data_IF_727340162357
#
_entry.id   IF_727340162357
#
_cell.length_a   1.000
_cell.length_b   1.000
_cell.length_c   1.000
_cell.angle_alpha   90.00
_cell.angle_beta   90.00
_cell.angle_gamma   90.00
#
_symmetry.space_group_name_H-M   'P 1'
#
loop_
_entity.id
_entity.type
_entity.pdbx_description
1 polymer ?
#
# COMPACT_ATOMS: atom_id res chain seq x y z
N UNK A 1 16.76 23.37 -14.45
CA UNK A 1 16.06 23.17 -12.92
C UNK A 1 14.71 22.53 -12.95
N UNK A 2 14.74 21.13 -12.50
CA UNK A 2 13.42 20.40 -12.71
C UNK A 2 13.38 19.19 -11.73
N UNK A 3 13.08 20.18 -10.20
CA UNK A 3 13.60 19.26 -8.91
C UNK A 3 12.12 19.48 -8.10
N UNK A 4 11.41 20.50 -8.35
CA UNK A 4 9.45 20.91 -7.78
C UNK A 4 8.43 19.73 -8.19
N UNK A 5 8.56 19.66 -8.86
CA UNK A 5 7.05 18.60 -9.84
C UNK A 5 7.54 16.88 -9.76
N UNK A 6 8.55 16.70 -9.78
CA UNK A 6 8.74 14.93 -9.76
C UNK A 6 8.70 14.74 -7.87
N UNK A 7 8.91 15.42 -6.78
CA UNK A 7 8.73 15.22 -6.02
C UNK A 7 7.28 15.27 -5.33
N UNK A 8 6.37 15.65 -5.95
CA UNK A 8 4.81 15.27 -5.46
C UNK A 8 4.44 14.15 -5.55
N UNK A 9 4.62 13.67 -7.18
CA UNK A 9 3.70 12.20 -7.68
C UNK A 9 4.39 11.33 -6.50
N UNK A 10 6.34 11.38 -6.64
CA UNK A 10 6.71 10.55 -5.79
C UNK A 10 6.42 10.63 -4.42
N UNK A 11 6.01 11.42 -3.68
CA UNK A 11 5.52 11.29 -2.42
C UNK A 11 4.21 10.67 -1.93
N UNK A 12 3.35 11.20 -3.06
CA UNK A 12 1.79 10.21 -3.18
C UNK A 12 1.82 9.03 -3.46
N UNK A 13 2.65 8.56 -4.42
CA UNK A 13 2.57 7.31 -4.71
C UNK A 13 3.52 6.35 -2.87
N UNK A 14 4.48 6.65 -2.66
CA UNK A 14 4.86 6.37 -1.50
C UNK A 14 3.97 6.72 -0.64
N UNK A 15 2.93 6.97 -0.10
CA UNK A 15 2.01 7.23 0.56
C UNK A 15 0.58 6.54 0.21
N UNK A 16 0.53 6.48 -0.82
CA UNK A 16 -0.69 4.86 -1.54
C UNK A 16 -0.36 3.56 -1.27
N UNK A 17 0.75 3.15 -1.82
CA UNK A 17 2.04 2.43 -1.42
C UNK A 17 1.94 1.57 0.60
N UNK A 18 2.20 2.77 0.95
CA UNK A 18 1.84 2.90 2.28
C UNK A 18 0.67 2.21 2.86
N UNK A 19 -0.92 2.95 2.59
CA UNK A 19 -2.08 3.03 2.43
C UNK A 19 -2.57 1.14 1.86
N UNK A 20 -2.02 0.94 1.03
CA UNK A 20 -2.83 -0.77 0.58
C UNK A 20 -1.57 -1.79 1.60
N UNK A 21 -0.21 -1.90 2.14
CA UNK A 21 0.19 -2.03 3.04
C UNK A 21 -0.52 -2.21 4.00
N UNK A 22 -0.99 -1.07 4.69
CA UNK A 22 -2.06 -1.19 6.26
C UNK A 22 -3.18 -1.79 5.69
N UNK A 23 -3.33 -1.52 4.62
CA UNK A 23 -5.24 -2.21 4.01
C UNK A 23 -4.74 -3.82 4.24
N UNK A 24 -3.77 -4.47 3.62
CA UNK A 24 -2.93 -5.77 3.68
C UNK A 24 -2.54 -6.55 4.99
N UNK A 25 -1.96 -4.96 5.73
CA UNK A 25 -2.08 -5.87 7.63
C UNK A 25 -3.31 -6.02 8.23
N UNK A 26 -3.86 -4.88 8.11
CA UNK A 26 -5.44 -5.28 8.86
C UNK A 26 -6.19 -6.56 8.57
N UNK A 27 -5.94 -6.67 7.04
CA UNK A 27 -6.69 -8.03 6.62
C UNK A 27 -5.69 -9.22 7.21
N UNK A 28 -4.71 -9.46 7.36
CA UNK A 28 -4.01 -10.29 7.91
C UNK A 28 -4.21 -10.43 9.57
N UNK A 29 -3.91 -9.21 10.56
CA UNK A 29 -4.08 -9.06 11.76
C UNK A 29 -5.49 -9.56 12.22
N UNK A 30 -6.35 -9.41 11.41
CA UNK A 30 -8.10 -9.70 11.41
C UNK A 30 -7.78 -11.44 11.39
N UNK A 31 -7.25 -11.70 10.43
CA UNK A 31 -6.75 -13.68 10.17
C UNK A 31 -6.23 -14.30 11.22
N UNK A 32 -5.47 -13.45 12.40
CA UNK A 32 -4.94 -13.72 13.45
C UNK A 32 -3.20 -13.80 12.74
N UNK A 33 -2.90 -13.34 11.56
CA UNK A 33 -1.11 -14.10 11.10
C UNK A 33 -0.62 -12.56 11.53
N UNK A 34 -0.05 -12.27 12.24
CA UNK A 34 1.17 -11.47 12.86
C UNK A 34 2.45 -11.04 11.98
N UNK A 35 2.77 -12.00 10.82
CA UNK A 35 3.74 -12.06 10.61
C UNK A 35 5.08 -11.12 10.86
N UNK A 36 4.54 -9.87 9.87
CA UNK A 36 4.99 -8.37 9.61
C UNK A 36 5.43 -7.99 10.83
N UNK A 37 4.68 -8.13 12.59
CA UNK A 37 5.23 -7.44 13.63
C UNK A 37 5.97 -8.41 14.64
N UNK A 38 7.00 -9.32 14.12
CA UNK A 38 8.10 -10.07 14.85
C UNK A 38 8.62 -9.33 16.03
N UNK A 39 8.98 -8.53 15.88
CA UNK A 39 9.05 -7.59 17.22
C UNK A 39 8.72 -6.86 18.19
N UNK A 40 7.10 -7.30 17.84
CA UNK A 40 6.39 -7.67 18.91
C UNK A 40 5.84 -8.85 19.51
N UNK A 41 5.74 -9.47 18.67
CA UNK A 41 5.27 -10.95 18.87
C UNK A 41 6.44 -11.52 19.82
N UNK A 42 7.42 -11.15 19.59
CA UNK A 42 9.04 -11.57 20.83
C UNK A 42 8.29 -10.88 21.94
N UNK A 43 7.58 -10.47 22.55
CA UNK A 43 7.64 -9.49 23.53
C UNK A 43 6.31 -9.98 24.75
N UNK A 44 5.74 -11.38 23.64
CA UNK A 44 4.31 -11.87 24.61
C UNK A 44 3.83 -11.63 25.66
N UNK A 45 3.28 -10.30 24.70
CA UNK A 45 1.93 -9.72 25.55
C UNK A 45 0.48 -10.85 25.45
N UNK A 46 -0.24 -10.91 26.35
CA UNK A 46 -1.62 -11.48 26.54
C UNK A 46 -2.03 -10.01 25.91
N UNK A 47 -2.89 -10.24 24.32
CA UNK A 47 -3.64 -8.79 23.75
C UNK A 47 -2.73 -8.62 22.74
N UNK A 48 -2.11 -8.93 22.03
CA UNK A 48 -0.83 -8.62 21.27
C UNK A 48 -1.56 -8.11 19.83
N UNK A 49 -2.75 -8.99 19.27
CA UNK A 49 -3.71 -9.03 17.84
C UNK A 49 -4.19 -7.75 18.54
N UNK A 50 -4.94 -7.24 19.33
CA UNK A 50 -5.55 -6.05 19.50
C UNK A 50 -4.83 -4.54 19.65
N UNK A 51 -3.69 -5.04 20.32
CA UNK A 51 -2.97 -3.64 20.50
C UNK A 51 -2.16 -3.45 18.89
N UNK A 52 -1.65 -4.56 18.33
CA UNK A 52 -1.38 -4.25 16.61
C UNK A 52 -2.82 -3.59 16.32
N UNK A 53 -4.10 -4.16 16.15
CA UNK A 53 -5.17 -3.74 15.59
C UNK A 53 -5.66 -2.14 15.82
N UNK A 54 -5.74 -1.80 16.98
CA UNK A 54 -5.74 -0.82 17.85
C UNK A 54 -4.35 0.38 17.18
N UNK A 55 -3.51 -0.22 16.70
CA UNK A 55 -2.07 1.03 15.94
C UNK A 55 -2.86 0.79 14.63
N UNK A 56 -2.92 0.26 14.16
CA UNK A 56 -3.24 0.05 12.11
C UNK A 56 -4.58 1.22 12.40
N UNK A 57 -5.81 1.10 12.80
CA UNK A 57 -6.64 1.95 12.77
C UNK A 57 -6.91 3.29 13.26
N UNK A 58 -5.15 3.40 14.35
CA UNK A 58 -5.38 4.88 14.40
C UNK A 58 -4.22 5.28 13.67
N UNK A 59 -3.38 4.78 12.62
CA UNK A 59 -2.55 5.08 12.09
C UNK A 59 -3.00 5.64 10.72
N UNK A 60 -4.42 4.88 10.22
CA UNK A 60 -5.14 4.94 9.31
C UNK A 60 -6.00 5.98 9.55
N UNK A 61 -6.27 6.30 10.68
CA UNK A 61 -7.05 7.71 10.93
C UNK A 61 -6.35 8.74 10.28
N UNK A 62 -4.99 9.02 11.15
CA UNK A 62 -4.38 9.76 11.03
C UNK A 62 -3.66 9.99 9.80
N UNK A 63 -3.49 9.10 8.43
CA UNK A 63 -3.13 9.48 7.52
C UNK A 63 -4.66 9.83 6.47
N UNK A 64 -5.81 9.56 7.00
CA UNK A 64 -6.71 10.11 6.29
C UNK A 64 -6.82 11.61 6.43
N UNK A 65 -6.32 12.09 7.78
CA UNK A 65 -6.79 13.33 8.36
C UNK A 65 -5.83 14.08 7.59
N UNK A 66 -4.64 13.43 7.65
CA UNK A 66 -3.41 14.46 6.82
C UNK A 66 -3.42 14.39 5.64
N UNK A 67 -3.62 13.57 4.87
CA UNK A 67 -3.93 13.27 3.49
C UNK A 67 -5.24 13.06 3.27
N UNK A 68 -6.27 14.18 3.36
CA UNK A 68 -7.94 13.56 3.09
C UNK A 68 -7.84 13.51 1.17
N UNK A 69 -7.04 13.75 0.71
CA UNK A 69 -7.03 14.08 -1.01
C UNK A 69 -6.31 13.72 -1.97
N UNK A 70 -5.61 12.38 -1.46
CA UNK A 70 -4.55 11.77 -2.17
C UNK A 70 -5.08 10.74 -2.85
N UNK A 71 -6.46 10.45 -3.26
CA UNK A 71 -6.98 9.81 -4.15
C UNK A 71 -7.12 10.92 -5.70
N UNK A 72 -5.56 10.16 -6.36
CA UNK A 72 -5.14 10.42 -7.33
C UNK A 72 -6.93 10.00 -8.52
N UNK A 73 -7.46 9.70 -8.02
CA UNK A 73 -8.94 9.32 -9.16
C UNK A 73 -8.85 10.43 -10.25
N UNK A 74 -8.68 11.78 -10.11
CA UNK A 74 -8.64 12.63 -10.91
C UNK A 74 -7.61 12.39 -12.17
N UNK A 75 -6.40 12.19 -11.89
CA UNK A 75 -5.11 12.05 -12.39
C UNK A 75 -4.65 10.75 -12.91
N UNK A 76 -5.87 9.92 -12.61
CA UNK A 76 -5.49 7.93 -12.41
C UNK A 76 -5.16 7.49 -14.21
N UNK A 77 -5.87 8.21 -15.36
CA UNK A 77 -6.03 7.65 -16.47
C UNK A 77 -4.80 7.30 -17.01
N UNK A 78 -3.36 7.63 -16.53
CA UNK A 78 -2.28 6.93 -16.13
C UNK A 78 -2.27 5.39 -15.48
N UNK A 79 -2.87 5.44 -14.72
CA UNK A 79 -2.47 4.21 -13.35
C UNK A 79 -3.55 3.20 -13.64
N UNK A 80 -4.59 3.21 -14.80
CA UNK A 80 -5.62 2.29 -14.78
C UNK A 80 -5.16 0.71 -15.57
N UNK A 81 -3.86 0.95 -15.81
CA UNK A 81 -3.38 -0.17 -16.55
C UNK A 81 -2.99 -1.38 -15.63
N UNK A 82 -2.43 -1.20 -14.08
CA UNK A 82 -2.14 -2.02 -13.05
C UNK A 82 -3.69 -2.15 -11.94
N UNK A 83 -4.48 -2.14 -12.54
CA UNK A 83 -5.76 -2.07 -11.16
C UNK A 83 -6.33 -3.41 -11.54
N UNK A 84 -6.03 -4.11 -12.27
CA UNK A 84 -6.36 -6.05 -12.19
C UNK A 84 -5.70 -6.55 -11.54
N UNK A 85 -5.36 -6.36 -10.45
CA UNK A 85 -5.03 -7.63 -9.27
C UNK A 85 -5.59 -8.39 -8.73
N UNK A 86 -7.03 -8.01 -8.65
CA UNK A 86 -8.55 -8.18 -7.98
C UNK A 86 -8.15 -10.38 -7.78
N UNK A 87 -7.29 -10.57 -8.84
CA UNK A 87 -7.51 -12.16 -9.56
C UNK A 87 -6.59 -13.04 -8.71
N UNK A 88 -5.84 -12.25 -7.65
CA UNK A 88 -5.02 -13.30 -6.60
C UNK A 88 -5.32 -13.32 -5.36
N UNK A 89 -6.39 -12.67 -5.09
CA UNK A 89 -7.12 -13.36 -3.51
C UNK A 89 -6.86 -14.00 -3.13
N UNK A 90 -5.88 -14.70 -1.89
CA UNK A 90 -6.05 -16.07 -1.46
C UNK A 90 -4.77 -16.96 -1.89
N UNK A 91 -4.50 -16.57 -3.59
CA UNK A 91 -3.23 -17.42 -3.70
C UNK A 91 -2.27 -17.00 -3.66
N UNK A 92 -1.28 -15.82 -3.21
CA UNK A 92 -0.60 -15.21 -2.27
C UNK A 92 -0.22 -15.26 -1.59
N UNK A 93 0.68 -15.45 -1.03
CA UNK A 93 1.24 -14.64 0.47
C UNK A 93 1.34 -13.71 0.80
N UNK A 94 1.64 -13.14 2.03
CA UNK A 94 1.68 -12.22 2.98
C UNK A 94 2.74 -11.02 2.05
N UNK A 95 3.82 -11.72 1.87
CA UNK A 95 5.10 -11.27 1.50
C UNK A 95 4.73 -10.77 0.35
N UNK A 96 4.37 -11.84 -1.00
CA UNK A 96 3.68 -11.26 -2.02
C UNK A 96 2.44 -10.36 -2.49
N UNK A 97 1.73 -10.26 -1.32
CA UNK A 97 0.94 -9.22 -1.61
C UNK A 97 1.38 -7.79 -1.23
N UNK A 98 2.29 -7.76 -0.21
CA UNK A 98 3.10 -6.69 0.06
C UNK A 98 4.22 -6.00 -1.36
N UNK A 99 4.61 -7.26 -1.70
CA UNK A 99 5.86 -6.91 -2.98
C UNK A 99 4.58 -6.29 -3.99
N UNK A 100 3.67 -7.02 -4.66
CA UNK A 100 2.55 -6.42 -5.42
C UNK A 100 1.85 -4.98 -4.98
N UNK A 101 1.79 -4.73 -4.37
CA UNK A 101 0.84 -3.69 -3.47
C UNK A 101 2.36 -2.28 -3.77
N UNK A 102 3.25 -2.64 -3.79
CA UNK A 102 4.44 -2.05 -3.80
C UNK A 102 4.50 -2.02 -5.51
N UNK A 103 4.81 -2.89 -6.50
CA UNK A 103 5.13 -2.42 -7.63
C UNK A 103 3.84 -2.14 -8.60
N UNK A 104 2.32 -2.08 -8.38
CA UNK A 104 0.96 -1.68 -8.40
C UNK A 104 1.64 -0.49 -8.31
N UNK A 105 1.93 0.19 -7.28
CA UNK A 105 2.09 2.16 -7.16
C UNK A 105 2.87 2.35 -7.72
N UNK A 106 3.91 1.80 -7.89
CA UNK A 106 5.59 1.90 -9.35
C UNK A 106 5.36 2.73 -10.48
N UNK A 107 5.51 3.93 -10.20
CA UNK A 107 5.09 4.78 -11.77
C UNK A 107 5.99 4.77 -12.77
N UNK A 108 7.50 3.83 -12.10
CA UNK A 108 8.37 4.08 -12.90
C UNK A 108 8.48 2.67 -13.97
N UNK A 109 7.99 1.85 -13.15
CA UNK A 109 7.47 0.46 -13.80
C UNK A 109 6.64 1.05 -15.11
N UNK A 110 5.26 1.31 -14.63
CA UNK A 110 4.32 2.07 -15.10
C UNK A 110 4.31 2.97 -16.06
N UNK A 111 5.38 3.84 -16.14
CA UNK A 111 5.57 4.59 -17.64
C UNK A 111 6.71 3.31 -18.52
N UNK A 112 7.64 2.72 -17.70
CA UNK A 112 8.05 1.90 -19.30
C UNK A 112 7.55 0.75 -19.89
N UNK A 113 5.97 0.17 -18.91
CA UNK A 113 5.35 -0.44 -20.02
C UNK A 113 4.09 0.40 -20.44
N UNK A 114 3.94 1.92 -20.62
CA UNK A 114 3.24 2.29 -21.12
C UNK A 114 3.38 2.81 -22.44
N UNK A 115 4.99 3.02 -22.86
CA UNK A 115 5.70 3.43 -23.80
C UNK A 115 5.56 2.21 -24.58
N UNK A 116 4.73 0.60 -24.26
CA UNK A 116 4.83 -0.33 -25.52
C UNK A 116 3.67 -0.03 -26.16
N UNK A 117 2.65 0.55 -25.99
CA UNK A 117 1.62 0.80 -26.99
C UNK A 117 1.00 1.96 -27.61
N UNK A 118 2.37 1.91 -28.56
CA UNK A 118 1.71 3.21 -29.73
C UNK A 118 2.51 2.45 -31.11
N UNK A 119 0.78 1.64 -31.25
CA UNK A 119 0.36 1.06 -32.50
C UNK A 119 0.15 2.30 -33.45
#
# INVERSE_FOLDING_TARGET
MQRSKENILASTNIINSFQNKLIIWSKFVTAGNVEVFTSIVDRNSDNILQFISNNLDTFFACLFKYFPSISIDENDWVRTTFVKFLTFEGQINLGEEEKLASVASDLTLMLKHFELDLE
#
